data_IF_313747337380
#
_entry.id   IF_313747337380
#
_cell.length_a   1.000
_cell.length_b   1.000
_cell.length_c   1.000
_cell.angle_alpha   90.00
_cell.angle_beta   90.00
_cell.angle_gamma   90.00
#
_symmetry.space_group_name_H-M   'P 1'
#
loop_
_entity.id
_entity.type
_entity.pdbx_description
1 polymer ?
#
# COMPACT_ATOMS: atom_id res chain seq x y z
N UNK A 1 -51.03 16.18 -46.31
CA UNK A 1 -48.77 16.85 -46.38
C UNK A 1 -48.20 16.51 -45.43
N UNK A 2 -48.76 15.69 -44.00
CA UNK A 2 -47.33 16.38 -43.20
C UNK A 2 -46.10 15.41 -42.95
N UNK A 3 -45.18 16.24 -43.60
CA UNK A 3 -43.43 15.58 -43.70
C UNK A 3 -43.22 15.56 -41.93
N UNK A 4 -42.57 14.19 -41.67
CA UNK A 4 -42.47 13.73 -40.65
C UNK A 4 -40.77 13.43 -40.50
N UNK A 5 -40.44 13.85 -40.68
CA UNK A 5 -38.99 13.94 -40.74
C UNK A 5 -38.61 14.09 -39.25
N UNK A 6 -38.15 12.90 -38.65
CA UNK A 6 -37.65 13.20 -37.28
C UNK A 6 -35.97 12.76 -37.83
N UNK A 7 -35.05 13.68 -37.41
CA UNK A 7 -33.97 13.74 -36.98
C UNK A 7 -33.40 11.96 -36.83
N UNK A 8 -32.80 11.21 -37.33
CA UNK A 8 -31.93 10.07 -36.83
C UNK A 8 -31.24 10.71 -35.64
N UNK A 9 -31.18 10.35 -34.86
CA UNK A 9 -30.09 10.26 -33.38
C UNK A 9 -28.77 9.30 -34.12
N UNK A 10 -27.55 9.45 -34.42
CA UNK A 10 -26.17 8.83 -34.85
C UNK A 10 -26.42 7.68 -33.51
N UNK A 11 -26.23 6.84 -34.51
CA UNK A 11 -25.78 5.55 -33.54
C UNK A 11 -24.39 5.78 -33.19
N UNK A 12 -24.52 5.97 -32.19
CA UNK A 12 -23.14 5.99 -31.97
C UNK A 12 -22.47 4.55 -31.70
N UNK A 13 -21.23 4.22 -31.91
CA UNK A 13 -20.43 2.85 -31.76
C UNK A 13 -20.33 2.62 -30.18
N UNK A 14 -20.87 0.94 -30.35
CA UNK A 14 -20.73 0.73 -28.79
C UNK A 14 -19.41 0.59 -28.33
N UNK A 15 -18.37 0.56 -28.94
CA UNK A 15 -17.22 0.30 -29.20
C UNK A 15 -16.61 2.22 -28.36
N UNK A 16 -17.81 3.25 -28.84
CA UNK A 16 -16.83 4.35 -28.84
C UNK A 16 -17.41 4.95 -28.19
N UNK A 17 -18.42 4.33 -27.36
CA UNK A 17 -19.24 5.07 -25.90
C UNK A 17 -18.44 4.27 -24.43
N UNK A 18 -18.02 3.12 -24.89
CA UNK A 18 -17.01 2.23 -24.05
C UNK A 18 -15.96 3.09 -23.69
N UNK A 19 -15.44 3.41 -24.85
CA UNK A 19 -13.87 4.22 -24.79
C UNK A 19 -13.84 5.25 -23.99
N UNK A 20 -14.90 6.24 -24.31
CA UNK A 20 -15.14 7.79 -23.98
C UNK A 20 -15.26 7.34 -22.18
N UNK A 21 -16.76 6.24 -21.69
CA UNK A 21 -16.63 6.02 -20.50
C UNK A 21 -15.45 5.77 -19.59
N UNK A 22 -14.57 5.24 -20.37
CA UNK A 22 -13.25 4.35 -19.70
C UNK A 22 -12.38 5.42 -19.60
N UNK A 23 -12.05 6.77 -20.55
CA UNK A 23 -11.36 7.80 -20.49
C UNK A 23 -10.87 8.59 -19.50
N UNK A 24 -12.46 8.96 -19.09
CA UNK A 24 -12.35 10.07 -17.91
C UNK A 24 -12.03 9.46 -16.59
N UNK A 25 -12.47 8.74 -16.32
CA UNK A 25 -11.35 7.12 -15.26
C UNK A 25 -10.44 7.44 -15.37
N UNK A 26 -9.92 6.85 -16.41
CA UNK A 26 -8.40 6.86 -16.70
C UNK A 26 -7.19 8.19 -16.49
N UNK A 27 -7.84 9.16 -17.10
CA UNK A 27 -7.41 10.70 -16.70
C UNK A 27 -7.30 11.15 -15.64
N UNK A 28 -8.63 10.78 -14.78
CA UNK A 28 -8.17 11.20 -13.33
C UNK A 28 -7.03 10.47 -12.73
N UNK A 29 -6.96 9.00 -13.11
CA UNK A 29 -6.06 8.58 -12.61
C UNK A 29 -4.75 9.62 -13.42
N UNK A 30 -4.69 10.48 -14.20
CA UNK A 30 -3.53 11.15 -14.21
C UNK A 30 -2.69 11.17 -13.23
N UNK A 31 -1.32 10.34 -13.21
CA UNK A 31 0.20 10.58 -11.91
C UNK A 31 -0.06 11.98 -12.05
N UNK A 32 0.11 12.66 -10.75
CA UNK A 32 0.36 13.67 -10.71
C UNK A 32 1.85 14.29 -11.12
N UNK A 33 2.33 15.33 -11.48
CA UNK A 33 3.04 15.82 -12.08
C UNK A 33 4.90 14.60 -12.17
N UNK A 34 4.94 14.02 -13.19
CA UNK A 34 5.73 13.21 -13.06
C UNK A 34 7.10 13.44 -12.62
N UNK A 35 7.78 14.33 -11.97
CA UNK A 35 8.60 14.52 -11.16
C UNK A 35 8.40 14.24 -9.45
N UNK A 36 7.33 14.30 -8.96
CA UNK A 36 6.73 13.50 -7.94
C UNK A 36 7.03 12.10 -7.62
N UNK A 37 6.26 11.49 -8.91
CA UNK A 37 6.94 10.18 -8.84
C UNK A 37 8.14 9.60 -8.92
N UNK A 38 9.04 10.33 -9.41
CA UNK A 38 10.98 10.23 -9.74
C UNK A 38 10.91 10.95 -8.22
N UNK A 39 10.70 11.43 -7.42
CA UNK A 39 11.36 11.75 -6.54
C UNK A 39 11.04 11.01 -5.18
N UNK A 40 9.75 10.38 -4.99
CA UNK A 40 9.18 8.99 -4.37
C UNK A 40 9.74 7.77 -4.89
N UNK A 41 10.37 7.63 -6.10
CA UNK A 41 11.30 6.35 -6.27
C UNK A 41 12.72 6.73 -5.94
N UNK A 42 13.30 7.76 -6.00
CA UNK A 42 14.62 7.83 -5.56
C UNK A 42 14.56 7.88 -3.77
N UNK A 43 13.52 8.30 -3.28
CA UNK A 43 13.71 8.33 -2.06
C UNK A 43 13.34 7.26 -1.69
N UNK A 44 13.04 5.90 -2.17
CA UNK A 44 12.59 4.61 -1.50
C UNK A 44 13.46 4.21 -2.12
N UNK A 45 14.59 4.26 -3.04
CA UNK A 45 15.79 3.48 -3.11
C UNK A 45 16.87 3.94 -2.28
N UNK A 46 16.94 5.17 -1.69
CA UNK A 46 17.85 5.64 -0.70
C UNK A 46 17.44 4.97 1.02
N UNK A 47 16.15 5.04 1.12
CA UNK A 47 15.41 4.35 2.08
C UNK A 47 16.54 2.91 2.21
N UNK A 48 15.84 2.23 0.90
CA UNK A 48 16.28 0.93 1.23
C UNK A 48 17.79 0.42 1.10
N UNK A 49 18.66 0.94 0.80
CA UNK A 49 20.60 1.45 0.72
C UNK A 49 20.36 1.60 2.02
N UNK A 50 20.05 2.56 2.75
CA UNK A 50 20.01 2.98 4.19
C UNK A 50 19.59 1.67 5.44
N UNK A 51 18.52 0.84 4.47
CA UNK A 51 18.30 -0.21 5.29
C UNK A 51 18.82 -1.17 5.45
N UNK A 52 19.70 -1.67 4.47
CA UNK A 52 20.52 -2.36 4.02
C UNK A 52 22.19 -2.50 4.61
N UNK A 53 22.62 -1.25 4.68
CA UNK A 53 23.96 -0.96 5.36
C UNK A 53 23.91 -0.33 6.74
N UNK A 54 22.53 0.37 7.15
CA UNK A 54 22.43 0.75 8.80
C UNK A 54 21.07 0.51 8.90
N UNK A 55 20.72 -0.89 9.48
CA UNK A 55 18.79 -1.30 9.72
C UNK A 55 18.71 -0.48 11.11
N UNK A 56 19.69 -0.27 12.13
CA UNK A 56 18.91 0.46 13.34
C UNK A 56 18.75 1.68 12.81
N UNK A 57 19.16 2.76 11.74
CA UNK A 57 18.85 3.96 11.44
C UNK A 57 17.60 4.47 10.53
N UNK A 58 17.08 3.19 10.22
CA UNK A 58 16.07 2.66 9.15
C UNK A 58 15.58 2.68 9.91
N UNK A 59 15.44 1.54 10.67
CA UNK A 59 14.18 1.40 12.17
C UNK A 59 14.09 2.97 12.40
N UNK A 60 14.83 3.40 12.90
CA UNK A 60 14.86 4.94 13.69
C UNK A 60 14.11 6.06 12.61
N UNK A 61 14.06 6.18 11.51
CA UNK A 61 13.60 6.49 10.43
C UNK A 61 11.86 6.08 10.31
N UNK A 62 11.92 4.93 10.10
CA UNK A 62 10.69 4.30 10.13
C UNK A 62 9.39 5.43 11.10
N UNK A 63 10.30 4.71 12.57
CA UNK A 63 9.78 5.20 14.12
C UNK A 63 9.00 7.07 14.07
N UNK A 64 9.99 7.74 13.34
CA UNK A 64 9.65 9.15 13.81
C UNK A 64 8.98 9.62 12.91
N UNK A 65 8.80 8.71 11.17
CA UNK A 65 8.13 8.85 10.38
C UNK A 65 6.69 9.09 10.57
N UNK A 66 6.75 7.20 11.24
CA UNK A 66 5.46 6.79 11.89
C UNK A 66 4.41 7.73 13.08
N UNK A 67 6.02 8.38 13.90
CA UNK A 67 5.38 8.94 15.02
C UNK A 67 5.27 10.29 14.65
N UNK A 68 5.64 10.62 13.46
CA UNK A 68 4.97 12.39 12.77
C UNK A 68 3.70 11.70 12.52
N UNK A 69 3.04 10.76 11.51
CA UNK A 69 2.16 10.87 10.86
C UNK A 69 1.19 10.35 12.01
N UNK A 70 1.40 9.67 13.06
CA UNK A 70 0.12 9.04 14.07
C UNK A 70 -0.41 10.10 15.10
N UNK A 71 0.49 11.28 15.02
CA UNK A 71 0.27 12.70 15.99
C UNK A 71 -0.76 13.52 14.82
N UNK A 72 -0.36 13.75 13.45
CA UNK A 72 -1.30 14.21 12.42
C UNK A 72 -2.39 13.33 12.27
N UNK A 73 -2.70 12.27 12.26
CA UNK A 73 -3.89 11.58 11.82
C UNK A 73 -4.75 11.43 13.19
N UNK A 74 -4.24 11.51 14.35
CA UNK A 74 -4.90 11.44 16.01
C UNK A 74 -5.29 12.79 15.96
N UNK A 75 -4.68 13.89 15.31
CA UNK A 75 -5.51 15.37 15.49
C UNK A 75 -6.48 15.19 14.71
N UNK A 76 -6.45 15.01 13.47
CA UNK A 76 -7.39 14.84 12.26
C UNK A 76 -8.43 14.14 12.70
N UNK A 77 -8.74 13.06 13.75
CA UNK A 77 -9.38 11.94 14.02
C UNK A 77 -10.14 12.90 15.30
N UNK A 78 -9.59 13.26 15.95
CA UNK A 78 -10.07 13.86 17.23
C UNK A 78 -10.75 15.42 16.85
N UNK A 79 -10.34 16.00 15.77
CA UNK A 79 -11.30 17.34 15.46
C UNK A 79 -12.34 16.61 14.33
N UNK A 80 -12.35 15.57 13.54
CA UNK A 80 -13.80 14.73 13.26
C UNK A 80 -14.82 14.35 14.44
N UNK A 81 -14.06 13.76 15.55
CA UNK A 81 -15.35 12.91 16.28
C UNK A 81 -15.55 14.40 17.35
N UNK A 82 -15.21 15.62 17.21
CA UNK A 82 -16.10 16.51 17.81
C UNK A 82 -16.65 17.40 16.61
N UNK A 83 -16.88 17.30 15.52
CA UNK A 83 -17.68 17.91 14.64
C UNK A 83 -18.75 16.91 14.44
N UNK A 84 -18.61 15.83 14.50
CA UNK A 84 -20.03 14.63 14.03
C UNK A 84 -20.63 14.14 16.01
N UNK A 85 -19.92 14.57 16.91
CA UNK A 85 -20.72 14.52 18.21
C UNK A 85 -22.30 14.39 18.61
N UNK A 86 -22.56 15.66 17.28
CA UNK A 86 -23.87 15.83 17.57
C UNK A 86 -25.03 15.16 17.01
N UNK A 87 -24.37 13.88 15.89
CA UNK A 87 -24.80 12.92 14.64
C UNK A 87 -24.33 11.69 15.31
N UNK A 88 -22.97 11.00 15.81
CA UNK A 88 -22.79 9.77 15.66
C UNK A 88 -23.20 9.57 17.28
N UNK A 89 -23.98 8.27 17.54
CA UNK A 89 -24.01 8.10 19.21
C UNK A 89 -22.87 7.80 19.37
N UNK A 90 -21.66 6.88 18.55
CA UNK A 90 -20.12 6.39 19.15
C UNK A 90 -18.93 7.38 19.04
N UNK A 91 -19.11 8.54 19.11
CA UNK A 91 -18.21 9.90 18.64
C UNK A 91 -17.57 10.07 19.91
N UNK A 92 -17.47 9.23 20.91
CA UNK A 92 -16.51 8.99 21.97
C UNK A 92 -15.75 8.25 21.59
N UNK A 93 -15.64 7.03 21.10
CA UNK A 93 -14.86 6.24 20.43
C UNK A 93 -13.66 6.51 19.59
N UNK A 94 -14.27 7.67 18.69
CA UNK A 94 -13.87 8.16 17.60
C UNK A 94 -12.59 9.25 18.39
N UNK A 95 -12.99 9.79 19.19
CA UNK A 95 -12.33 10.51 20.30
C UNK A 95 -11.00 10.03 21.01
N UNK A 96 -11.13 9.09 22.09
CA UNK A 96 -10.58 7.65 21.99
C UNK A 96 -9.54 7.18 21.46
N UNK A 97 -9.94 7.08 19.91
CA UNK A 97 -8.81 6.44 19.35
C UNK A 97 -8.18 7.56 18.78
N UNK A 98 -8.53 8.73 18.56
CA UNK A 98 -7.28 10.02 18.32
C UNK A 98 -6.74 10.26 18.92
N UNK A 99 -7.26 10.07 20.25
CA UNK A 99 -6.29 10.49 21.61
C UNK A 99 -5.50 9.36 22.05
N UNK A 100 -5.87 8.28 21.66
CA UNK A 100 -4.38 7.22 22.04
C UNK A 100 -3.15 7.40 20.81
N UNK A 101 -4.03 7.43 19.84
CA UNK A 101 -3.20 7.70 18.43
C UNK A 101 -1.94 8.85 18.63
N UNK A 102 -2.32 9.94 19.01
CA UNK A 102 -1.32 11.11 19.63
C UNK A 102 -0.51 10.64 20.41
N UNK A 103 -1.20 9.96 21.79
CA UNK A 103 -0.07 9.49 22.55
C UNK A 103 1.36 8.38 22.15
N UNK A 104 0.76 7.75 21.42
CA UNK A 104 1.27 6.96 20.30
C UNK A 104 2.48 7.16 19.67
N UNK A 105 2.35 8.37 18.80
CA UNK A 105 2.80 9.19 18.09
C UNK A 105 3.77 9.84 18.93
N UNK A 106 3.34 10.58 20.04
CA UNK A 106 4.29 11.11 20.54
C UNK A 106 5.21 10.06 21.41
N UNK A 107 5.00 9.04 22.04
CA UNK A 107 5.71 8.04 22.36
C UNK A 107 6.73 7.78 21.62
N UNK A 108 6.29 7.58 20.35
CA UNK A 108 7.18 6.73 19.06
C UNK A 108 8.45 8.04 18.50
N UNK A 109 8.69 9.35 18.94
CA UNK A 109 9.13 10.28 18.60
C UNK A 109 9.82 10.53 19.74
N UNK A 110 9.53 10.08 20.96
CA UNK A 110 10.45 9.93 22.54
C UNK A 110 11.41 8.74 22.57
N UNK A 111 10.93 7.79 22.35
CA UNK A 111 11.42 6.48 22.09
C UNK A 111 11.50 5.69 21.10
N UNK A 112 11.82 6.44 20.11
CA UNK A 112 12.01 5.71 18.55
C UNK A 112 12.19 4.43 18.60
N UNK A 113 13.45 3.68 19.17
CA UNK A 113 14.18 2.39 19.29
C UNK A 113 13.02 1.66 19.56
N UNK A 114 12.50 1.87 20.77
CA UNK A 114 11.71 0.98 21.53
C UNK A 114 9.89 0.57 20.51
N UNK A 115 9.40 2.09 20.07
CA UNK A 115 8.46 2.38 18.93
C UNK A 115 8.64 1.20 17.82
N UNK A 116 10.20 1.41 17.47
CA UNK A 116 10.38 0.77 16.45
C UNK A 116 10.42 -1.08 16.42
N UNK A 117 10.83 -1.49 17.73
CA UNK A 117 11.29 -2.64 17.92
C UNK A 117 9.12 -3.33 17.82
N UNK A 118 8.52 -2.59 18.54
CA UNK A 118 7.33 -3.33 19.28
C UNK A 118 6.30 -3.17 17.52
N UNK A 119 6.31 -1.95 16.83
CA UNK A 119 6.59 -1.99 15.65
C UNK A 119 6.36 -2.95 14.59
N UNK A 120 7.45 -3.69 14.42
CA UNK A 120 8.37 -4.47 13.66
C UNK A 120 7.56 -5.62 14.03
N UNK A 121 7.99 -5.90 15.40
CA UNK A 121 7.36 -7.49 16.07
C UNK A 121 5.33 -7.56 15.32
N UNK A 122 5.12 -6.24 15.79
CA UNK A 122 3.29 -6.30 15.59
C UNK A 122 3.21 -6.49 13.68
N UNK A 123 4.02 -5.98 12.86
CA UNK A 123 4.01 -6.52 11.52
C UNK A 123 4.36 -7.78 11.68
N UNK A 124 5.66 -8.27 12.16
CA UNK A 124 6.06 -9.80 12.07
C UNK A 124 4.67 -10.88 12.40
N UNK A 125 4.04 -10.41 13.44
CA UNK A 125 2.76 -11.11 14.07
C UNK A 125 1.70 -11.16 12.60
N UNK A 126 1.28 -9.78 12.52
CA UNK A 126 0.73 -9.63 11.54
C UNK A 126 0.92 -10.84 9.97
N UNK A 127 2.19 -10.60 9.48
CA UNK A 127 2.68 -11.57 8.31
C UNK A 127 2.43 -13.18 8.46
N UNK A 128 2.66 -12.97 9.96
CA UNK A 128 2.51 -14.91 10.01
C UNK A 128 1.42 -15.44 10.33
N UNK A 129 0.52 -14.29 10.89
CA UNK A 129 -1.17 -14.74 11.11
C UNK A 129 -1.82 -14.56 9.34
N UNK A 130 -0.96 -13.67 8.73
CA UNK A 130 -1.93 -13.65 7.56
C UNK A 130 -1.05 -14.92 7.28
N UNK A 131 0.08 -15.71 6.01
CA UNK A 131 0.67 -16.57 6.15
C UNK A 131 -0.31 -17.70 6.58
N UNK A 132 -0.32 -17.95 7.73
CA UNK A 132 -1.43 -19.21 8.23
C UNK A 132 -2.57 -19.00 8.05
N UNK A 133 -3.29 -18.03 7.71
CA UNK A 133 -4.91 -18.18 7.33
C UNK A 133 -5.15 -17.85 5.77
N UNK A 134 -4.06 -17.13 5.32
CA UNK A 134 -4.20 -17.49 3.64
C UNK A 134 -3.98 -19.00 3.02
N UNK A 135 -2.89 -19.24 3.81
CA UNK A 135 -2.52 -21.01 3.56
C UNK A 135 -3.41 -21.70 3.81
N UNK A 136 -4.18 -21.80 4.86
CA UNK A 136 -5.62 -22.46 5.22
C UNK A 136 -6.74 -22.43 4.11
N UNK A 137 -6.87 -20.68 3.88
CA UNK A 137 -7.77 -20.46 2.74
C UNK A 137 -7.62 -20.86 1.29
N UNK A 138 -6.08 -21.14 0.85
CA UNK A 138 -6.06 -21.93 -0.24
C UNK A 138 -6.51 -22.81 -0.29
N UNK A 139 -5.65 -23.65 0.88
CA UNK A 139 -5.95 -25.12 1.05
C UNK A 139 -7.18 -25.82 0.85
N UNK A 140 -8.14 -24.67 1.67
CA UNK A 140 -9.44 -25.29 2.15
C UNK A 140 -10.63 -25.01 0.29
N UNK A 141 -9.71 -24.31 -0.53
CA UNK A 141 -10.59 -23.96 -1.62
C UNK A 141 -9.98 -24.59 -2.89
N UNK A 142 -8.60 -25.35 -2.48
CA UNK A 142 -8.27 -26.46 -3.53
C UNK A 142 -9.28 -27.23 -3.52
N UNK A 143 -10.05 -27.54 -2.79
CA UNK A 143 -11.16 -29.11 -2.87
C UNK A 143 -12.28 -28.60 -3.90
N UNK A 144 -12.53 -27.30 -4.48
CA UNK A 144 -13.40 -27.18 -5.51
C UNK A 144 -12.81 -26.82 -6.67
N UNK A 145 -11.31 -27.26 -6.63
CA UNK A 145 -10.36 -26.48 -8.13
C UNK A 145 -10.27 -27.61 -8.90
N UNK A 146 -10.20 -27.73 -10.43
CA UNK A 146 -10.05 -28.66 -11.03
C UNK A 146 -8.37 -29.45 -11.01
N UNK A 147 -8.70 -30.62 -11.00
CA UNK A 147 -7.30 -31.48 -10.80
C UNK A 147 -5.77 -31.30 -11.07
N UNK A 148 -5.92 -30.28 -12.00
CA UNK A 148 -4.77 -29.41 -12.81
C UNK A 148 -3.92 -28.41 -11.72
N UNK A 149 -5.00 -27.79 -11.00
CA UNK A 149 -4.11 -26.65 -10.81
C UNK A 149 -4.60 -26.89 -9.38
N UNK A 150 -5.05 -28.06 -9.09
CA UNK A 150 -5.50 -28.41 -7.45
C UNK A 150 -3.98 -28.65 -6.64
N UNK A 151 -2.99 -29.27 -7.22
CA UNK A 151 -1.81 -29.81 -6.98
C UNK A 151 -1.00 -28.88 -6.04
N UNK A 152 -0.96 -27.15 -7.28
CA UNK A 152 -0.19 -26.54 -7.10
C UNK A 152 -1.10 -25.12 -6.10
N UNK A 153 -2.05 -25.52 -5.91
CA UNK A 153 -2.54 -24.50 -4.60
C UNK A 153 -2.04 -25.08 -3.34
N UNK A 154 -2.43 -26.50 -3.56
CA UNK A 154 -2.52 -27.34 -1.81
C UNK A 154 -0.50 -26.84 -1.55
N UNK A 155 0.28 -27.25 -2.72
CA UNK A 155 1.19 -26.81 -2.06
C UNK A 155 1.61 -25.34 -2.04
N UNK A 156 1.17 -24.61 -2.57
CA UNK A 156 1.36 -23.17 -2.24
C UNK A 156 0.47 -22.56 -1.09
N UNK A 157 -0.25 -23.11 -0.46
CA UNK A 157 -1.10 -22.98 0.76
C UNK A 157 -0.37 -23.74 1.62
N UNK A 158 0.42 -24.87 1.79
CA UNK A 158 1.32 -25.46 2.57
C UNK A 158 2.45 -24.88 2.96
N UNK A 159 3.19 -24.53 1.83
CA UNK A 159 4.56 -23.68 1.66
C UNK A 159 4.31 -22.16 2.45
N UNK A 160 3.13 -21.40 2.32
CA UNK A 160 2.48 -20.18 3.27
C UNK A 160 2.61 -20.58 4.43
N UNK A 161 1.73 -21.36 5.19
CA UNK A 161 1.97 -21.64 6.12
C UNK A 161 3.17 -22.52 7.10
N UNK A 162 3.90 -23.17 6.17
CA UNK A 162 5.60 -23.36 6.62
C UNK A 162 5.95 -21.98 7.00
N UNK A 163 6.20 -20.80 6.10
CA UNK A 163 6.49 -20.16 6.43
C UNK A 163 6.10 -18.61 7.86
N UNK A 164 4.96 -18.78 7.82
CA UNK A 164 4.21 -18.52 8.69
C UNK A 164 5.05 -19.09 10.35
N UNK A 165 4.69 -20.26 10.03
CA UNK A 165 5.31 -21.05 11.12
C UNK A 165 6.94 -20.70 11.68
N UNK A 166 7.39 -21.07 10.34
CA UNK A 166 9.18 -20.61 10.60
C UNK A 166 9.23 -19.08 10.64
N UNK A 167 8.56 -18.12 10.85
CA UNK A 167 8.86 -16.77 11.35
C UNK A 167 8.47 -16.71 12.31
N UNK A 168 7.16 -17.25 12.85
CA UNK A 168 7.04 -17.38 14.42
C UNK A 168 7.89 -18.03 15.35
N UNK A 169 8.57 -18.95 14.95
CA UNK A 169 9.48 -19.59 15.81
C UNK A 169 10.81 -18.86 15.43
N UNK A 170 11.04 -18.53 14.69
CA UNK A 170 12.37 -17.44 14.43
C UNK A 170 12.05 -16.41 15.65
N UNK A 171 10.64 -15.50 15.48
CA UNK A 171 10.52 -13.78 16.38
C UNK A 171 10.40 -14.77 17.87
N UNK A 172 10.10 -15.78 18.01
CA UNK A 172 9.99 -16.39 19.71
C UNK A 172 11.75 -16.63 20.20
N UNK A 173 12.28 -17.43 19.33
CA UNK A 173 13.73 -17.93 19.45
C UNK A 173 14.75 -16.65 19.41
N UNK A 174 14.21 -15.63 18.35
CA UNK A 174 15.55 -14.77 18.01
C UNK A 174 14.57 -13.37 18.00
N UNK A 175 13.98 -12.78 18.30
CA UNK A 175 13.29 -11.67 18.05
C UNK A 175 14.26 -10.90 17.18
N UNK A 176 15.30 -10.40 17.42
CA UNK A 176 16.06 -9.70 16.85
C UNK A 176 16.38 -9.73 14.94
N UNK A 177 17.23 -11.10 15.47
CA UNK A 177 16.68 -11.18 14.14
C UNK A 177 15.69 -11.81 13.53
N UNK A 178 14.50 -11.86 13.66
CA UNK A 178 13.86 -11.50 12.72
C UNK A 178 12.85 -10.08 12.60
N UNK A 179 13.49 -9.02 12.92
CA UNK A 179 12.88 -7.70 12.83
C UNK A 179 14.37 -7.42 11.85
N UNK A 180 15.98 -7.99 11.99
CA UNK A 180 16.98 -7.92 10.70
C UNK A 180 16.26 -8.05 9.50
N UNK A 181 15.42 -9.44 9.40
CA UNK A 181 15.20 -9.73 8.58
C UNK A 181 14.08 -9.05 7.89
N UNK A 182 13.55 -8.72 8.61
CA UNK A 182 12.00 -7.74 7.87
C UNK A 182 12.80 -6.51 7.48
N UNK A 183 13.70 -5.54 7.78
CA UNK A 183 14.16 -4.41 7.82
C UNK A 183 15.04 -4.92 6.48
N UNK A 184 15.93 -6.18 5.76
CA UNK A 184 16.28 -6.38 4.71
C UNK A 184 15.37 -6.97 3.60
N UNK A 185 14.56 -7.17 4.12
CA UNK A 185 13.11 -7.86 3.76
C UNK A 185 12.01 -6.22 2.78
N UNK A 186 11.72 -5.28 3.77
CA UNK A 186 11.82 -4.16 3.29
C UNK A 186 12.96 -2.95 2.36
N UNK A 187 14.08 -3.05 2.71
CA UNK A 187 14.58 -2.56 2.38
C UNK A 187 15.24 -3.11 1.04
N UNK A 188 15.02 -4.29 0.33
CA UNK A 188 15.19 -4.63 -0.75
C UNK A 188 14.15 -4.71 -1.49
N UNK A 189 12.86 -4.46 -1.25
CA UNK A 189 11.25 -4.15 -1.64
C UNK A 189 11.65 -2.71 -2.20
N UNK A 190 12.21 -1.94 -1.44
CA UNK A 190 12.01 -0.24 -1.09
C UNK A 190 13.00 0.37 -2.83
N UNK A 191 14.01 -0.96 -2.62
CA UNK A 191 14.69 -0.59 -3.89
C UNK A 191 14.47 -0.82 -5.23
N UNK A 192 13.90 -2.16 -5.26
CA UNK A 192 13.25 -2.59 -6.42
C UNK A 192 11.73 -1.84 -6.56
N UNK A 193 10.96 -1.41 -5.61
CA UNK A 193 9.64 -0.83 -6.08
C UNK A 193 10.14 0.64 -6.66
N UNK A 194 11.19 0.95 -5.89
CA UNK A 194 11.51 2.65 -5.75
C UNK A 194 12.32 2.38 -7.72
N UNK A 195 13.33 2.03 -7.73
CA UNK A 195 13.51 1.77 -9.31
C UNK A 195 12.74 1.89 -10.39
N UNK A 196 11.36 0.90 -10.28
CA UNK A 196 10.25 0.83 -10.84
C UNK A 196 9.09 1.87 -11.15
N UNK A 197 9.32 2.70 -9.71
CA UNK A 197 8.98 4.02 -9.67
C UNK A 197 9.59 4.85 -10.54
N UNK A 198 11.11 4.72 -10.79
CA UNK A 198 11.67 5.82 -11.40
C UNK A 198 11.73 5.46 -12.83
N UNK A 199 12.12 4.48 -13.31
CA UNK A 199 11.52 3.93 -14.52
C UNK A 199 10.00 4.22 -15.25
N UNK A 200 9.12 4.33 -14.43
CA UNK A 200 8.05 4.83 -14.77
C UNK A 200 7.64 6.16 -14.45
N UNK A 201 8.23 6.88 -14.09
CA UNK A 201 8.16 8.20 -14.16
C UNK A 201 8.61 8.96 -15.34
N UNK A 202 10.30 8.32 -15.76
CA UNK A 202 11.24 8.26 -17.13
C UNK A 202 9.86 8.38 -18.21
N UNK A 203 9.77 7.05 -18.18
CA UNK A 203 8.49 6.90 -19.44
C UNK A 203 7.44 7.28 -19.62
N UNK A 204 6.82 7.95 -18.77
CA UNK A 204 5.70 8.64 -18.59
C UNK A 204 5.83 10.13 -18.89
N UNK A 205 7.13 10.66 -18.55
CA UNK A 205 7.90 11.79 -19.52
C UNK A 205 8.21 11.67 -20.91
N UNK A 206 8.51 10.52 -21.32
CA UNK A 206 9.13 10.75 -22.74
C UNK A 206 8.00 10.49 -23.56
N UNK A 207 6.34 10.09 -22.91
CA UNK A 207 5.52 9.52 -23.93
C UNK A 207 4.67 11.13 -23.79
N UNK A 208 4.62 12.02 -22.82
CA UNK A 208 4.27 13.11 -22.94
C UNK A 208 4.52 14.40 -23.92
N UNK A 209 5.57 14.03 -24.38
CA UNK A 209 6.64 14.74 -25.24
C UNK A 209 6.22 14.42 -26.28
N UNK A 210 5.76 12.90 -27.06
CA UNK A 210 5.29 12.25 -28.09
C UNK A 210 3.90 12.61 -28.27
N UNK A 211 3.48 13.32 -27.70
CA UNK A 211 1.83 13.84 -27.98
C UNK A 211 1.75 14.85 -28.04
N UNK A 212 2.41 16.03 -27.89
CA UNK A 212 2.61 17.20 -28.17
C UNK A 212 3.53 17.67 -29.36
N UNK A 213 3.92 16.81 -30.15
CA UNK A 213 5.00 16.63 -31.02
C UNK A 213 3.88 16.21 -32.34
N UNK A 214 2.66 15.54 -32.09
CA UNK A 214 1.96 15.28 -33.12
C UNK A 214 0.61 16.40 -33.57
N UNK A 215 0.48 17.18 -31.94
CA UNK A 215 -0.28 17.90 -32.08
C UNK A 215 -0.29 19.49 -32.95
N UNK A 216 1.28 19.18 -33.61
CA UNK A 216 1.74 20.82 -33.86
C UNK A 216 1.91 20.25 -35.22
N UNK A 217 1.39 19.25 -35.85
CA UNK A 217 1.32 19.02 -37.90
C UNK A 217 -0.18 18.78 -38.12
#
# INVERSE_FOLDING_TARGET
MTDSSSPSSPVTDPAEEISEELSEPLAELSIGPWWWVLIRGILAVAFGVIALFSPGAALWAIAIVFGAYAIVDGITEIAHAVHVRKTLKRWGWLLFAGIVSVLAGIAALVLPGLAAAFGALFLIWTIVFYNVMHGATVIGSASGAEAKGRGWAIFAGVASIAFGVILAILTFVTPGAAILGLIFAVGIYAIVFGVMLAVAAITARASGKKNLTVQSV
#
